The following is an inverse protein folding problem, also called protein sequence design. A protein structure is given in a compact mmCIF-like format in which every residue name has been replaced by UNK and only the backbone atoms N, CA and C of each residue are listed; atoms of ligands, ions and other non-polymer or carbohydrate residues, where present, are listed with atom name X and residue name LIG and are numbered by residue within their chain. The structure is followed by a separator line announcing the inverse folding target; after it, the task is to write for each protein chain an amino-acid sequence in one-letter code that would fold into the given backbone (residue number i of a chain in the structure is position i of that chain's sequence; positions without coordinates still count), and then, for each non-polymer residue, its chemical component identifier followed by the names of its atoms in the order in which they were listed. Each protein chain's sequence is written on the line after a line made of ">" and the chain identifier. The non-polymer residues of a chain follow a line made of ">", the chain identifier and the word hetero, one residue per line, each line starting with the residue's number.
data_IF_999224447885
#
_entry.id   IF_999224447885
#
_cell.length_a   1.000
_cell.length_b   1.000
_cell.length_c   1.000
_cell.angle_alpha   90.00
_cell.angle_beta   90.00
_cell.angle_gamma   90.00
#
_symmetry.space_group_name_H-M   'P 1'
#
loop_
_entity.id
_entity.type
_entity.pdbx_description
1 polymer ?
#
# COMPACT_ATOMS: atom_id res chain seq x y z
N UNK A 1 -65.80 -58.12 15.08
CA UNK A 1 -65.46 -58.28 13.78
C UNK A 1 -64.59 -57.43 12.88
N UNK A 2 -63.85 -57.35 12.88
CA UNK A 2 -63.09 -57.55 11.38
C UNK A 2 -64.00 -56.76 9.85
N UNK A 3 -62.79 -56.79 9.22
CA UNK A 3 -62.89 -55.69 8.10
C UNK A 3 -63.08 -54.59 7.92
N UNK A 4 -63.05 -52.96 7.45
CA UNK A 4 -61.56 -52.80 6.74
C UNK A 4 -61.76 -51.18 6.76
N UNK A 5 -61.03 -50.44 5.82
CA UNK A 5 -60.17 -50.53 4.56
C UNK A 5 -59.40 -48.74 4.53
N UNK A 6 -58.23 -49.49 4.44
CA UNK A 6 -56.96 -48.49 3.82
C UNK A 6 -56.89 -47.19 4.01
N UNK A 7 -56.31 -46.31 3.87
CA UNK A 7 -55.00 -44.79 4.20
C UNK A 7 -55.50 -43.77 3.14
N UNK A 8 -55.41 -42.64 2.87
CA UNK A 8 -54.92 -42.06 2.01
C UNK A 8 -53.97 -40.56 2.74
N UNK A 9 -53.45 -40.25 1.73
CA UNK A 9 -51.90 -39.01 2.46
C UNK A 9 -52.31 -38.04 1.58
N UNK A 10 -53.05 -36.73 2.04
CA UNK A 10 -51.78 -35.39 1.52
C UNK A 10 -52.09 -34.30 2.41
N UNK A 11 -51.14 -33.85 2.17
CA UNK A 11 -50.49 -32.34 3.03
C UNK A 11 -50.74 -31.37 2.55
N UNK A 12 -51.01 -30.11 3.30
CA UNK A 12 -50.89 -28.99 2.40
C UNK A 12 -49.84 -28.00 4.01
N UNK A 13 -48.38 -28.15 3.67
CA UNK A 13 -47.59 -27.52 4.64
C UNK A 13 -47.72 -26.09 3.93
N UNK A 14 -48.15 -25.11 5.39
CA UNK A 14 -48.14 -23.56 4.77
C UNK A 14 -47.54 -22.47 5.84
N UNK A 15 -46.75 -22.80 6.48
CA UNK A 15 -46.48 -21.70 7.72
C UNK A 15 -44.63 -22.08 8.13
N UNK A 16 -43.62 -21.72 6.70
CA UNK A 16 -42.62 -22.01 7.51
C UNK A 16 -41.39 -21.64 6.41
N UNK A 17 -41.91 -20.83 5.48
CA UNK A 17 -41.18 -20.26 3.90
C UNK A 17 -40.77 -18.37 3.96
N UNK A 18 -40.63 -17.74 5.16
CA UNK A 18 -40.69 -16.69 5.12
C UNK A 18 -39.54 -15.83 6.11
N UNK A 19 -38.65 -16.13 6.84
CA UNK A 19 -38.13 -15.51 7.84
C UNK A 19 -36.74 -16.05 7.68
N UNK A 20 -36.11 -16.72 7.11
CA UNK A 20 -34.94 -17.28 7.20
C UNK A 20 -33.90 -16.51 6.13
N UNK A 21 -34.11 -15.81 5.66
CA UNK A 21 -33.43 -14.92 4.04
C UNK A 21 -32.57 -13.71 4.76
N UNK A 22 -32.85 -13.42 5.60
CA UNK A 22 -32.25 -12.02 5.74
C UNK A 22 -31.24 -11.94 7.46
N UNK A 23 -30.85 -12.90 7.79
CA UNK A 23 -29.89 -12.82 8.34
C UNK A 23 -28.59 -13.28 8.10
N UNK A 24 -28.54 -13.88 6.55
CA UNK A 24 -27.13 -13.94 5.66
C UNK A 24 -26.35 -13.34 5.34
N UNK A 25 -26.58 -12.01 5.52
CA UNK A 25 -26.14 -10.87 4.73
C UNK A 25 -25.34 -9.51 5.57
N UNK A 26 -25.74 -9.81 6.90
CA UNK A 26 -24.97 -8.63 8.18
C UNK A 26 -24.22 -9.47 8.74
N UNK A 27 -22.81 -10.12 7.86
CA UNK A 27 -21.67 -10.72 9.00
C UNK A 27 -20.32 -10.33 7.73
N UNK A 28 -20.25 -9.89 6.52
CA UNK A 28 -19.37 -9.34 6.35
C UNK A 28 -18.01 -9.16 7.20
N UNK A 29 -17.70 -9.34 8.03
CA UNK A 29 -16.93 -9.25 9.15
C UNK A 29 -15.18 -8.46 8.34
N UNK A 30 -14.31 -7.50 9.74
CA UNK A 30 -13.53 -6.25 9.06
C UNK A 30 -12.25 -7.32 7.77
N UNK A 31 -11.74 -8.77 8.42
CA UNK A 31 -11.11 -9.67 7.68
C UNK A 31 -11.24 -9.38 6.17
N UNK A 32 -12.39 -9.81 5.83
CA UNK A 32 -13.32 -10.54 4.39
C UNK A 32 -13.44 -8.71 3.44
N UNK A 33 -13.30 -7.53 3.89
CA UNK A 33 -12.94 -6.53 3.45
C UNK A 33 -11.46 -6.18 3.13
N UNK A 34 -10.48 -6.48 3.78
CA UNK A 34 -9.29 -6.70 3.38
C UNK A 34 -8.90 -7.87 2.70
N UNK A 35 -9.37 -8.57 2.94
CA UNK A 35 -9.41 -10.03 2.14
C UNK A 35 -9.78 -10.09 0.84
N UNK A 36 -10.70 -9.11 0.52
CA UNK A 36 -11.25 -8.95 -1.06
C UNK A 36 -10.27 -7.64 -1.65
N UNK A 37 -9.70 -6.76 -0.84
CA UNK A 37 -9.18 -5.43 -1.58
C UNK A 37 -7.83 -6.53 -2.10
N UNK A 38 -7.15 -7.60 -1.33
CA UNK A 38 -6.05 -7.94 -1.67
C UNK A 38 -5.99 -9.04 -2.61
N UNK A 39 -7.24 -9.83 -2.80
CA UNK A 39 -7.74 -10.52 -4.35
C UNK A 39 -7.74 -9.54 -5.53
N UNK A 40 -8.62 -8.33 -5.37
CA UNK A 40 -8.51 -7.35 -6.50
C UNK A 40 -7.19 -6.56 -7.19
N UNK A 41 -6.28 -6.64 -5.68
CA UNK A 41 -4.80 -5.87 -5.48
C UNK A 41 -3.95 -7.42 -6.90
N UNK A 42 -4.16 -8.45 -6.35
CA UNK A 42 -3.26 -9.51 -6.76
C UNK A 42 -4.29 -10.05 -8.40
N UNK A 43 -5.54 -9.30 -9.25
CA UNK A 43 -5.86 -9.67 -9.90
C UNK A 43 -6.19 -9.27 -10.92
N UNK A 44 -5.17 -7.66 -10.44
CA UNK A 44 -4.51 -6.53 -10.86
C UNK A 44 -3.14 -6.30 -11.68
N UNK A 45 -2.47 -6.53 -12.64
CA UNK A 45 -1.74 -7.05 -13.68
C UNK A 45 -0.82 -5.89 -13.07
N UNK A 46 0.56 -5.95 -12.62
CA UNK A 46 1.60 -4.88 -12.33
C UNK A 46 1.88 -4.18 -10.90
N UNK A 47 1.63 -3.11 -10.31
CA UNK A 47 1.92 -3.32 -8.80
C UNK A 47 1.05 -3.41 -7.96
N UNK A 48 -0.32 -3.93 -8.01
CA UNK A 48 -0.84 -4.44 -7.18
C UNK A 48 -0.75 -6.04 -6.83
N UNK A 49 -0.30 -6.47 -7.91
CA UNK A 49 0.08 -7.82 -7.79
C UNK A 49 1.61 -7.87 -7.52
N UNK A 50 2.51 -7.19 -7.54
CA UNK A 50 3.70 -7.05 -6.87
C UNK A 50 3.67 -6.89 -5.50
N UNK A 51 2.69 -5.96 -4.89
CA UNK A 51 2.56 -5.72 -3.67
C UNK A 51 1.85 -6.59 -2.91
N UNK A 52 0.89 -7.11 -3.34
CA UNK A 52 0.44 -9.01 -2.49
C UNK A 52 1.65 -9.98 -2.77
N UNK A 53 2.24 -10.34 -3.86
CA UNK A 53 3.28 -10.88 -3.54
C UNK A 53 4.46 -10.99 -2.62
N UNK A 54 4.84 -9.55 -2.69
CA UNK A 54 6.17 -9.32 -1.54
C UNK A 54 5.26 -9.23 -0.22
N UNK A 55 4.28 -9.21 0.17
CA UNK A 55 3.45 -9.16 1.31
C UNK A 55 2.64 -10.94 1.76
N UNK A 56 2.74 -11.62 0.80
CA UNK A 56 2.72 -12.99 1.43
C UNK A 56 3.63 -13.70 1.25
N UNK A 57 4.83 -13.32 0.49
CA UNK A 57 6.12 -14.10 0.64
C UNK A 57 7.15 -13.63 1.92
N UNK A 58 6.78 -12.38 2.27
CA UNK A 58 7.50 -12.24 3.96
C UNK A 58 6.22 -12.05 4.78
N UNK A 59 5.75 -12.79 4.71
CA UNK A 59 4.53 -12.99 5.59
C UNK A 59 3.97 -12.22 6.72
N UNK A 60 3.99 -10.80 5.50
CA UNK A 60 3.30 -9.67 6.56
C UNK A 60 1.91 -9.80 6.86
N UNK A 61 1.27 -9.15 7.96
CA UNK A 61 -0.04 -9.90 7.75
C UNK A 61 -1.04 -7.81 7.38
N UNK A 62 -2.06 -8.21 7.20
CA UNK A 62 -2.79 -6.63 6.75
C UNK A 62 -4.12 -7.21 7.60
N UNK A 63 -4.83 -5.69 8.36
CA UNK A 63 -5.27 -5.62 9.02
C UNK A 63 -5.91 -3.96 9.32
N UNK A 64 -7.53 -4.23 10.03
CA UNK A 64 -7.71 -2.75 10.10
C UNK A 64 -7.53 -3.06 12.00
N UNK A 65 -6.90 -1.49 11.92
CA UNK A 65 -6.40 -1.76 13.37
C UNK A 65 -5.74 0.06 14.06
N UNK A 66 -6.97 -0.06 15.41
CA UNK A 66 -6.86 1.23 15.73
C UNK A 66 -5.77 1.83 16.08
N UNK A 67 -4.64 1.23 16.73
CA UNK A 67 -3.51 1.64 17.03
C UNK A 67 -2.64 2.42 16.43
N UNK A 68 -3.12 2.39 14.83
CA UNK A 68 -2.33 3.16 13.65
C UNK A 68 -2.36 4.72 13.92
N UNK A 69 -1.23 5.43 13.69
CA UNK A 69 -1.46 7.04 13.51
C UNK A 69 -1.88 7.34 12.23
N UNK A 70 -2.92 7.92 12.30
CA UNK A 70 -3.64 8.43 11.03
C UNK A 70 -4.36 7.72 10.43
N UNK A 71 -4.72 7.50 8.78
CA UNK A 71 -5.09 6.87 7.95
C UNK A 71 -4.60 5.22 7.59
N UNK A 72 -3.34 5.54 7.67
CA UNK A 72 -2.60 4.06 7.54
C UNK A 72 -1.46 3.89 8.04
N UNK A 73 -0.10 2.94 8.25
CA UNK A 73 0.61 2.92 8.58
C UNK A 73 1.15 1.36 8.85
N UNK A 74 2.54 1.10 9.23
CA UNK A 74 3.40 -0.15 9.21
C UNK A 74 3.79 -0.31 10.77
N UNK A 75 3.76 -1.61 11.77
CA UNK A 75 4.04 -2.11 12.54
C UNK A 75 4.81 -2.93 13.32
N UNK A 76 5.24 -3.74 13.91
CA UNK A 76 5.35 -5.20 13.84
C UNK A 76 4.45 -5.93 15.60
N UNK A 77 3.77 -7.20 14.58
CA UNK A 77 2.58 -7.45 15.36
C UNK A 77 3.64 -8.04 16.06
N UNK A 78 3.08 -7.50 18.29
CA UNK A 78 3.42 -8.16 18.94
C UNK A 78 2.93 -9.79 19.07
N UNK A 79 1.94 -10.19 18.37
CA UNK A 79 1.52 -11.35 18.60
C UNK A 79 2.24 -12.66 17.86
N UNK A 80 2.69 -12.27 16.72
CA UNK A 80 3.64 -12.77 15.39
C UNK A 80 4.86 -12.61 15.28
N UNK A 81 5.77 -11.67 15.74
CA UNK A 81 6.91 -10.88 15.80
C UNK A 81 7.18 -10.61 14.36
N UNK A 82 6.17 -10.26 13.19
CA UNK A 82 6.19 -9.97 11.87
C UNK A 82 5.73 -8.79 12.02
N UNK A 83 5.97 -8.42 10.28
CA UNK A 83 5.92 -6.91 9.99
C UNK A 83 3.95 -7.02 9.85
N UNK A 84 3.34 -5.96 10.09
CA UNK A 84 1.73 -5.78 9.85
C UNK A 84 1.53 -4.31 9.29
N UNK A 85 0.69 -4.43 8.02
CA UNK A 85 0.53 -2.91 8.08
C UNK A 85 -1.37 -2.76 8.17
N UNK A 86 -1.32 -1.83 9.16
CA UNK A 86 -3.00 -1.28 9.56
C UNK A 86 -3.03 -0.30 8.96
N UNK A 87 -4.42 -0.66 8.62
CA UNK A 87 -5.38 0.28 7.99
C UNK A 87 -6.25 0.71 9.06
N UNK A 88 -6.72 2.33 9.62
CA UNK A 88 -7.36 2.99 10.20
C UNK A 88 -9.01 1.91 10.12
N UNK A 89 -9.47 1.79 11.34
CA UNK A 89 -10.89 1.08 10.98
C UNK A 89 -12.36 2.00 10.82
N UNK A 90 -11.96 3.78 10.48
CA UNK A 90 -13.11 4.48 10.15
C UNK A 90 -13.09 4.21 8.53
N UNK A 91 -12.27 3.10 7.48
CA UNK A 91 -12.40 2.97 6.49
C UNK A 91 -13.03 2.02 6.43
N UNK A 92 -14.12 1.31 7.11
CA UNK A 92 -14.99 0.52 7.23
C UNK A 92 -16.13 0.49 7.51
N UNK A 93 -16.53 1.83 7.73
CA UNK A 93 -17.76 2.90 7.83
C UNK A 93 -18.56 3.34 6.67
N UNK A 94 -18.04 4.02 5.96
CA UNK A 94 -18.11 4.58 4.66
C UNK A 94 -18.92 2.94 3.22
N UNK A 95 -18.93 3.88 2.31
CA UNK A 95 -18.90 2.93 0.96
C UNK A 95 -17.71 2.70 0.62
N UNK A 96 -17.27 1.36 1.03
CA UNK A 96 -15.40 1.08 0.89
C UNK A 96 -15.16 1.01 -0.21
N UNK A 97 -14.30 2.12 -0.90
CA UNK A 97 -13.18 1.93 -1.64
C UNK A 97 -12.64 0.93 -1.49
N UNK A 98 -12.15 -0.23 -2.27
CA UNK A 98 -11.23 -1.23 -2.41
C UNK A 98 -10.27 0.11 -2.89
N UNK A 99 -10.46 0.30 -4.06
CA UNK A 99 -9.58 1.03 -4.31
C UNK A 99 -8.76 2.38 -3.73
N UNK A 100 -9.63 2.49 -2.42
CA UNK A 100 -8.47 3.90 -1.54
C UNK A 100 -7.86 2.59 -0.19
N UNK A 101 -8.64 1.42 -0.17
CA UNK A 101 -7.71 0.81 0.91
C UNK A 101 -6.40 0.52 -0.11
N UNK A 102 -6.35 -0.20 -0.90
CA UNK A 102 -5.33 -1.10 -2.14
C UNK A 102 -4.46 0.11 -2.07
N UNK A 103 -4.75 1.30 -2.00
CA UNK A 103 -3.56 2.38 -2.20
C UNK A 103 -2.65 2.91 -0.91
N UNK A 104 -3.97 2.22 0.02
CA UNK A 104 -3.28 2.85 1.36
C UNK A 104 -2.08 1.24 2.05
N UNK A 105 -2.88 0.26 1.72
CA UNK A 105 -1.62 -1.22 1.42
C UNK A 105 -0.43 -0.84 0.43
N UNK A 106 -0.48 -0.16 -0.55
CA UNK A 106 0.60 -0.25 -1.45
C UNK A 106 1.44 0.71 -0.81
N UNK A 107 0.97 2.11 0.19
CA UNK A 107 1.85 2.81 0.23
C UNK A 107 2.72 2.31 1.42
N UNK A 108 2.45 1.30 2.34
CA UNK A 108 2.72 1.37 3.87
C UNK A 108 3.69 0.07 3.38
N UNK A 109 2.66 -0.66 2.37
CA UNK A 109 3.93 -1.92 1.94
C UNK A 109 5.30 -1.44 1.03
N UNK A 110 5.37 -0.56 0.10
CA UNK A 110 6.14 0.00 -0.36
C UNK A 110 7.25 0.35 0.90
N UNK A 111 6.84 1.19 1.52
CA UNK A 111 7.52 1.59 3.05
C UNK A 111 8.14 0.16 3.50
N UNK A 112 7.82 -0.73 3.60
CA UNK A 112 8.19 -2.01 4.19
C UNK A 112 9.40 -2.48 2.99
N UNK A 113 8.91 -2.63 2.10
CA UNK A 113 9.86 -3.35 0.63
C UNK A 113 11.09 -1.83 0.84
N UNK A 114 11.53 -0.70 1.13
CA UNK A 114 12.07 0.08 1.11
C UNK A 114 12.53 0.21 2.89
N UNK A 115 12.37 -0.67 3.47
CA UNK A 115 12.55 -0.81 5.35
C UNK A 115 14.65 -0.55 4.94
N UNK A 116 15.09 -0.59 4.33
CA UNK A 116 17.12 -0.69 4.19
C UNK A 116 17.26 0.32 3.62
N UNK A 117 15.85 1.34 2.71
CA UNK A 117 16.00 2.00 1.87
C UNK A 117 16.33 3.21 2.41
N UNK A 118 17.44 4.63 2.64
CA UNK A 118 17.27 5.30 3.20
C UNK A 118 16.28 6.60 3.27
N UNK A 119 16.09 6.92 4.21
CA UNK A 119 14.86 8.01 4.44
C UNK A 119 15.53 9.50 3.41
N UNK A 120 15.07 9.15 2.60
CA UNK A 120 15.01 10.48 1.44
C UNK A 120 13.96 10.81 0.48
N UNK A 121 14.38 12.04 -0.21
CA UNK A 121 12.81 12.33 -0.92
C UNK A 121 12.56 11.15 -1.81
N UNK A 122 13.49 10.51 -2.56
CA UNK A 122 13.66 9.39 -3.53
C UNK A 122 12.76 8.37 -3.05
N UNK A 123 13.01 7.80 -1.51
CA UNK A 123 12.33 6.80 -1.26
C UNK A 123 10.50 7.15 -0.90
N UNK A 124 10.73 8.33 -0.33
CA UNK A 124 9.05 9.12 -0.60
C UNK A 124 8.53 8.89 -2.09
N UNK A 125 8.91 9.72 -2.65
CA UNK A 125 8.75 9.27 -4.07
C UNK A 125 8.22 7.97 -4.98
N UNK A 126 9.38 6.77 -4.71
CA UNK A 126 8.75 5.51 -4.76
C UNK A 126 7.60 4.94 -3.37
N UNK A 127 7.63 5.19 -2.93
CA UNK A 127 6.34 4.84 -2.14
C UNK A 127 4.88 5.94 -2.81
N UNK A 128 5.23 7.16 -2.61
CA UNK A 128 3.44 8.01 -3.77
C UNK A 128 3.06 7.50 -4.85
N UNK A 129 4.67 6.40 -5.84
CA UNK A 129 4.57 5.82 -7.23
C UNK A 129 3.62 4.76 -7.37
N UNK A 130 4.01 4.32 -6.02
CA UNK A 130 3.81 2.43 -5.67
C UNK A 130 2.10 2.58 -5.19
N UNK A 131 1.45 4.10 -4.31
CA UNK A 131 0.36 3.89 -4.14
C UNK A 131 -0.66 4.31 -4.89
N UNK A 132 0.15 5.29 -6.52
CA UNK A 132 -0.69 5.88 -7.18
C UNK A 132 -0.70 5.06 -8.09
N UNK A 133 0.03 4.14 -8.69
CA UNK A 133 0.04 3.33 -9.93
C UNK A 133 -1.02 1.60 -9.20
N UNK A 134 -1.02 1.53 -8.13
CA UNK A 134 -1.83 0.32 -7.47
C UNK A 134 -3.42 1.26 -7.66
N UNK A 135 -3.71 2.40 -7.45
CA UNK A 135 -4.89 3.23 -7.39
C UNK A 135 -5.59 2.95 -8.78
N UNK A 136 -4.55 3.41 -10.16
CA UNK A 136 -5.21 3.50 -11.45
C UNK A 136 -5.23 1.92 -11.71
N UNK A 137 -4.36 0.76 -11.48
CA UNK A 137 -4.53 -0.24 -12.09
C UNK A 137 -5.68 -0.80 -11.51
N UNK A 138 -6.53 -0.45 -10.33
CA UNK A 138 -7.75 -0.69 -10.23
C UNK A 138 -8.52 0.02 -10.35
N UNK A 139 -8.64 0.99 -11.42
CA UNK A 139 -9.68 1.55 -12.29
C UNK A 139 -9.95 2.73 -11.15
N UNK A 140 -9.14 3.34 -10.82
CA UNK A 140 -9.38 4.75 -10.45
C UNK A 140 -9.27 5.71 -11.57
N UNK A 141 -9.39 7.21 -11.11
CA UNK A 141 -9.30 8.06 -12.05
C UNK A 141 -8.22 9.45 -11.53
N UNK A 142 -7.63 9.94 -12.55
CA UNK A 142 -7.75 11.56 -11.92
C UNK A 142 -8.63 12.30 -11.58
N UNK A 143 -9.90 12.05 -11.78
CA UNK A 143 -10.77 12.97 -11.54
C UNK A 143 -11.84 12.43 -10.14
N UNK A 144 -11.89 11.32 -9.95
CA UNK A 144 -12.38 10.74 -8.51
C UNK A 144 -11.29 10.42 -7.73
N UNK A 145 -10.60 10.98 -8.05
CA UNK A 145 -8.82 11.07 -6.84
C UNK A 145 -9.51 12.19 -5.48
N UNK A 146 -10.01 13.19 -5.82
CA UNK A 146 -10.78 14.30 -4.77
C UNK A 146 -11.85 13.28 -4.25
N UNK A 147 -12.75 12.74 -4.19
CA UNK A 147 -13.93 12.05 -3.31
C UNK A 147 -14.12 10.61 -4.40
N UNK A 148 -13.23 10.00 -3.54
CA UNK A 148 -13.44 8.53 -3.99
C UNK A 148 -14.34 7.39 -3.58
N UNK A 149 -15.11 7.51 -4.23
CA UNK A 149 -16.62 6.73 -4.14
C UNK A 149 -17.47 7.70 -2.91
N UNK A 150 -17.06 8.69 -2.65
CA UNK A 150 -17.97 9.70 -1.99
C UNK A 150 -17.22 9.88 -0.63
N UNK A 151 -15.82 9.94 -0.50
CA UNK A 151 -14.94 10.46 0.58
C UNK A 151 -13.64 11.07 0.08
N UNK A 152 -13.80 11.99 1.08
CA UNK A 152 -11.97 12.44 0.56
C UNK A 152 -11.34 12.50 1.42
N UNK A 153 -9.53 12.18 0.69
CA UNK A 153 -8.91 11.92 0.91
C UNK A 153 -7.07 12.80 0.50
N UNK A 154 -7.56 13.98 1.75
CA UNK A 154 -6.28 15.11 0.69
C UNK A 154 -4.84 14.70 0.64
N UNK A 155 -4.78 13.15 1.67
CA UNK A 155 -3.22 12.80 1.85
C UNK A 155 -2.93 11.86 0.57
N UNK A 156 -4.05 11.16 0.40
CA UNK A 156 -3.89 10.12 -0.74
C UNK A 156 -3.66 10.69 -1.85
N UNK A 157 -4.88 12.39 -2.06
CA UNK A 157 -4.62 12.90 -3.41
C UNK A 157 -3.49 14.13 -3.77
N UNK A 158 -2.80 14.17 -2.41
CA UNK A 158 -1.70 15.20 -2.57
C UNK A 158 -0.32 14.53 -3.24
N UNK A 159 -0.42 13.13 -2.60
CA UNK A 159 0.70 11.81 -2.91
C UNK A 159 0.50 11.42 -4.23
N UNK A 160 -0.94 11.27 -4.75
CA UNK A 160 -0.98 10.79 -6.12
C UNK A 160 -0.91 12.17 -7.41
N UNK A 161 -1.33 13.03 -6.64
CA UNK A 161 -1.05 14.32 -7.42
C UNK A 161 0.39 15.09 -7.67
N UNK A 162 1.07 14.45 -6.87
CA UNK A 162 2.91 14.65 -6.28
C UNK A 162 3.62 13.76 -7.75
N UNK A 163 3.08 12.47 -8.29
CA UNK A 163 3.44 11.50 -8.97
C UNK A 163 2.41 12.24 -10.53
N UNK A 164 1.59 11.83 -10.47
CA UNK A 164 0.93 12.31 -12.02
C UNK A 164 1.45 13.83 -12.56
N UNK A 165 1.87 14.57 -11.54
CA UNK A 165 1.87 15.97 -12.01
C UNK A 165 3.28 16.06 -12.42
N UNK A 166 4.06 15.09 -12.28
CA UNK A 166 5.54 15.10 -11.93
C UNK A 166 6.70 13.94 -11.92
N UNK A 167 6.93 14.38 -13.24
CA UNK A 167 8.10 12.93 -13.56
C UNK A 167 9.15 13.11 -12.50
N UNK A 168 9.69 11.62 -12.37
CA UNK A 168 10.84 11.12 -11.11
C UNK A 168 11.76 12.48 -10.68
N UNK A 169 12.55 13.22 -11.27
CA UNK A 169 13.16 14.57 -10.85
C UNK A 169 12.43 15.49 -10.14
N UNK A 170 11.73 16.21 -10.94
CA UNK A 170 10.54 17.17 -10.73
C UNK A 170 9.90 16.37 -9.13
N UNK A 171 9.30 15.21 -9.25
CA UNK A 171 8.67 14.66 -7.92
C UNK A 171 9.44 14.90 -7.05
N UNK A 172 10.64 14.23 -6.72
CA UNK A 172 11.88 14.36 -5.92
C UNK A 172 12.13 15.47 -5.09
N UNK A 173 12.38 16.68 -6.62
CA UNK A 173 12.41 17.93 -6.36
C UNK A 173 11.42 18.52 -5.49
N UNK A 174 10.37 18.15 -5.68
CA UNK A 174 9.11 18.69 -4.51
C UNK A 174 8.88 18.04 -3.35
N UNK A 175 9.13 17.10 -2.96
CA UNK A 175 9.71 16.23 -1.94
C UNK A 175 10.73 16.91 -0.87
N UNK A 176 12.03 17.32 -1.91
CA UNK A 176 13.13 18.09 -1.25
C UNK A 176 12.40 19.48 -0.42
N UNK A 177 11.93 20.33 -1.22
CA UNK A 177 11.04 21.49 -0.78
C UNK A 177 10.48 21.00 0.26
N UNK A 178 9.98 19.82 0.71
CA UNK A 178 9.26 19.56 2.36
C UNK A 178 10.12 19.12 3.11
N UNK A 179 11.44 19.67 3.11
CA UNK A 179 12.34 19.31 3.92
C UNK A 179 13.10 17.74 4.27
N UNK A 180 12.60 17.01 3.17
CA UNK A 180 13.69 15.88 2.78
C UNK A 180 14.71 15.77 2.24
N UNK A 181 15.74 15.03 2.44
CA UNK A 181 17.02 15.10 1.96
C UNK A 181 17.20 14.47 0.86
N UNK A 182 17.78 14.32 0.09
CA UNK A 182 18.10 14.13 -1.36
C UNK A 182 19.39 12.76 -0.92
N UNK A 183 19.47 11.20 -1.64
CA UNK A 183 20.05 10.58 -1.68
C UNK A 183 21.73 11.29 -2.23
N UNK A 184 21.69 12.43 -3.38
CA UNK A 184 22.92 12.91 -3.39
C UNK A 184 23.57 13.98 -2.75
N UNK A 185 22.70 14.50 -1.37
CA UNK A 185 23.12 15.67 -0.18
C UNK A 185 23.37 14.69 0.46
N UNK A 186 22.59 13.49 0.64
CA UNK A 186 23.36 12.51 1.95
C UNK A 186 24.87 11.67 1.69
N UNK A 187 24.92 11.36 -0.02
CA UNK A 187 26.11 11.12 -0.52
C UNK A 187 27.43 12.45 0.21
N UNK A 188 27.04 13.25 -0.79
CA UNK A 188 27.75 14.12 -0.27
C UNK A 188 28.18 14.86 1.48
N UNK A 189 27.19 14.30 1.92
CA UNK A 189 27.04 14.55 3.27
C UNK A 189 28.41 13.55 3.76
N UNK A 190 28.21 12.67 3.78
CA UNK A 190 28.57 11.11 4.28
C UNK A 190 30.02 11.19 3.62
N UNK A 191 30.11 11.31 2.37
CA UNK A 191 31.79 11.61 1.92
C UNK A 191 32.65 12.50 2.48
N UNK A 192 32.00 14.14 2.94
CA UNK A 192 32.53 14.46 3.57
C UNK A 192 33.25 14.42 4.89
N UNK A 193 31.95 14.04 5.72
CA UNK A 193 32.35 13.25 7.02
C UNK A 193 33.59 11.99 7.36
N UNK A 194 33.26 11.22 6.10
CA UNK A 194 34.47 10.00 6.02
C UNK A 194 35.57 10.80 5.82
N UNK A 195 35.81 11.74 4.78
CA UNK A 195 37.41 12.66 4.63
C UNK A 195 37.63 13.37 5.78
N UNK A 196 36.89 13.77 6.77
CA UNK A 196 37.00 14.45 7.98
C UNK A 196 37.59 13.49 8.95
N UNK A 197 37.03 12.28 9.25
CA UNK A 197 37.18 10.90 10.11
C UNK A 197 38.86 10.74 9.55
N UNK A 198 39.23 10.37 8.01
CA UNK A 198 40.29 10.16 7.39
C UNK A 198 41.41 11.27 7.81
N UNK A 199 41.02 12.56 8.20
CA UNK A 199 41.90 13.59 8.50
C UNK A 199 42.21 13.93 10.08
N UNK A 200 41.85 12.82 10.43
CA UNK A 200 41.90 12.46 12.26
C UNK A 200 42.47 11.52 12.26
N UNK A 201 42.73 10.18 11.38
CA UNK A 201 43.23 9.12 11.65
C UNK A 201 42.29 8.49 12.28
N UNK A 202 41.15 8.59 12.34
CA UNK A 202 39.86 7.22 12.77
C UNK A 202 39.76 6.25 12.52
N UNK A 203 40.43 5.64 11.85
CA UNK A 203 40.30 4.09 11.52
C UNK A 203 38.42 3.65 11.30
N UNK A 204 38.35 3.04 13.00
CA UNK A 204 36.78 2.71 12.84
C UNK A 204 36.04 3.61 12.20
N UNK A 205 35.86 4.67 12.57
CA UNK A 205 34.93 5.27 11.74
C UNK A 205 34.63 5.57 10.40
N UNK A 206 36.14 5.20 9.59
CA UNK A 206 36.38 4.84 8.53
C UNK A 206 35.67 4.33 7.50
N UNK A 207 35.44 3.07 8.33
CA UNK A 207 35.12 1.76 7.58
C UNK A 207 32.92 1.69 8.20
N UNK A 208 33.11 1.99 9.00
CA UNK A 208 31.55 2.64 9.26
C UNK A 208 30.98 3.73 7.80
N UNK A 209 31.82 4.48 7.67
CA UNK A 209 31.16 5.85 6.43
C UNK A 209 31.56 5.20 5.60
N UNK A 210 32.81 4.14 5.20
CA UNK A 210 32.75 3.26 3.52
C UNK A 210 31.32 2.95 3.83
N UNK A 211 30.82 2.09 4.54
CA UNK A 211 29.31 0.97 4.37
C UNK A 211 28.59 2.01 4.17
N UNK A 212 28.26 3.03 4.60
CA UNK A 212 26.87 4.16 4.73
C UNK A 212 27.10 4.44 2.94
N UNK A 213 28.56 4.71 2.64
CA UNK A 213 28.35 5.14 1.27
C UNK A 213 28.07 4.09 0.35
N UNK A 214 28.72 2.95 0.45
CA UNK A 214 28.19 1.55 -0.56
C UNK A 214 26.81 1.39 -0.28
N UNK A 215 25.99 1.57 0.78
CA UNK A 215 24.40 1.50 0.57
C UNK A 215 24.00 2.92 0.20
N UNK A 216 24.30 3.94 0.21
CA UNK A 216 23.99 5.01 -0.54
C UNK A 216 24.17 5.03 -2.06
N UNK A 217 24.62 4.66 -2.64
CA UNK A 217 25.17 4.38 -3.93
C UNK A 217 24.66 2.35 -4.55
N UNK A 218 24.07 2.07 -3.98
CA UNK A 218 23.06 1.09 -4.01
C UNK A 218 21.90 1.78 -4.15
N UNK A 219 21.25 2.45 -3.29
CA UNK A 219 20.20 3.00 -3.18
C UNK A 219 19.72 4.00 -4.32
N UNK A 220 20.82 4.55 -4.46
CA UNK A 220 21.09 5.73 -6.04
C UNK A 220 20.68 4.32 -7.42
N UNK A 221 21.41 3.75 -7.43
CA UNK A 221 21.50 2.84 -8.50
C UNK A 221 20.06 2.21 -8.46
N UNK A 222 19.28 1.52 -7.56
CA UNK A 222 18.32 1.26 -7.45
C UNK A 222 16.90 2.45 -7.86
N UNK A 223 17.21 3.49 -7.46
CA UNK A 223 16.25 4.33 -7.85
C UNK A 223 16.34 5.00 -9.27
N UNK A 224 17.62 5.03 -9.88
CA UNK A 224 17.98 5.52 -11.72
C UNK A 224 16.94 4.27 -12.07
N UNK A 225 16.73 2.82 -12.06
CA UNK A 225 16.14 1.91 -12.20
C UNK A 225 15.08 1.94 -11.92
N UNK A 226 13.74 2.45 -10.84
CA UNK A 226 12.76 2.97 -10.61
C UNK A 226 12.37 3.95 -11.51
N UNK A 227 13.39 5.06 -11.23
CA UNK A 227 12.61 6.42 -12.39
C UNK A 227 12.59 5.59 -13.42
N UNK A 228 13.11 4.69 -14.59
CA UNK A 228 13.31 4.31 -15.81
C UNK A 228 12.16 3.39 -16.13
N UNK A 229 11.60 2.18 -15.18
CA UNK A 229 10.77 1.75 -14.93
C UNK A 229 9.06 2.51 -15.23
N UNK A 230 9.26 3.68 -14.04
CA UNK A 230 8.22 4.59 -14.01
C UNK A 230 7.72 5.24 -15.23
N UNK A 231 9.03 6.09 -15.46
CA UNK A 231 8.81 6.89 -16.95
C UNK A 231 8.58 5.56 -18.56
N UNK A 232 8.71 4.34 -18.36
CA UNK A 232 8.07 3.13 -19.38
C UNK A 232 6.23 3.13 -18.69
N UNK A 233 6.18 3.01 -17.26
CA UNK A 233 4.58 2.64 -16.85
C UNK A 233 4.20 4.43 -17.30
N UNK A 234 4.26 5.23 -16.84
CA UNK A 234 4.05 6.58 -17.29
C UNK A 234 3.20 6.70 -19.01
N UNK A 235 3.90 6.60 -19.79
CA UNK A 235 3.56 6.42 -21.21
C UNK A 235 3.03 5.29 -21.65
N UNK A 236 3.03 4.86 -20.97
CA UNK A 236 1.90 3.37 -21.14
C UNK A 236 1.14 3.54 -21.06
N UNK A 237 0.61 4.12 -19.93
CA UNK A 237 -0.86 4.00 -19.19
C UNK A 237 -1.34 5.51 -19.15
N UNK A 238 -0.84 6.63 -20.07
CA UNK A 238 -1.09 7.71 -20.00
C UNK A 238 -2.79 8.17 -20.41
N UNK A 239 -2.85 7.27 -20.73
CA UNK A 239 -4.74 7.51 -21.67
C UNK A 239 -5.64 7.08 -20.21
N UNK A 240 -5.00 6.69 -18.78
CA UNK A 240 -6.13 6.38 -17.44
C UNK A 240 -5.84 7.47 -17.00
N UNK A 241 -4.54 8.10 -16.90
CA UNK A 241 -4.17 9.47 -16.12
C UNK A 241 -5.32 11.02 -16.34
N UNK A 242 -5.98 11.02 -17.36
CA UNK A 242 -7.08 11.90 -18.22
C UNK A 242 -8.22 12.10 -17.91
#
# INVERSE_FOLDING_TARGET
>A
MKKTLVAVILACAAATAGAQVQTAGQAAGPSRVIDNVMVAMYDAPGTGEMIVQYVRDNGVSVAFDARVPGRSGHATDAKTGKSMIGINPSYQQEPVSYRRIAARIAKEAAELMLADFPESAEKRYIAASRMAETYFELGGTRIDMQNVDGVVDPEAEKLVFLWVENAPDEGVRVLKGQGAQTLDERIAWVTKERQEMINYSMTDWEEIYTRELEQLHSAKAQFQQFKKYETDWLMSHSSQLQ
#
